data_IF_754390516619
#
_entry.id   IF_754390516619
#
_cell.length_a   1.000
_cell.length_b   1.000
_cell.length_c   1.000
_cell.angle_alpha   90.00
_cell.angle_beta   90.00
_cell.angle_gamma   90.00
#
_symmetry.space_group_name_H-M   'P 1'
#
loop_
_entity.id
_entity.type
_entity.pdbx_description
1 polymer ?
#
# COMPACT_ATOMS: atom_id res chain seq x y z
N UNK A 1 8.12 -1.88 16.84
CA UNK A 1 7.50 -2.74 15.93
C UNK A 1 7.37 -1.93 14.66
N UNK A 2 7.76 -2.64 13.63
CA UNK A 2 7.75 -1.21 12.37
C UNK A 2 7.01 -0.83 11.90
N UNK A 3 5.36 -1.41 11.71
CA UNK A 3 4.24 -0.46 11.18
C UNK A 3 4.41 0.85 12.13
N UNK A 4 4.13 0.61 13.31
CA UNK A 4 4.11 2.06 14.71
C UNK A 4 5.00 2.86 14.10
N UNK A 5 6.64 2.61 14.29
CA UNK A 5 7.28 3.50 14.38
C UNK A 5 7.71 3.88 12.60
N UNK A 6 6.91 3.37 11.80
CA UNK A 6 6.77 3.97 10.18
C UNK A 6 5.01 5.09 10.36
N UNK A 7 4.29 4.74 11.35
CA UNK A 7 3.28 5.47 11.06
C UNK A 7 3.30 6.83 11.70
N UNK A 8 3.69 6.47 12.72
CA UNK A 8 4.43 7.96 14.06
C UNK A 8 5.34 8.72 13.47
N UNK A 9 6.46 8.01 12.60
CA UNK A 9 6.95 8.95 11.56
C UNK A 9 6.06 9.85 10.44
N UNK A 10 5.02 9.59 10.33
CA UNK A 10 3.82 10.18 9.44
C UNK A 10 3.74 11.69 10.11
N UNK A 11 3.94 12.72 9.93
CA UNK A 11 3.12 14.00 10.00
C UNK A 11 1.80 13.95 9.10
N UNK A 12 0.38 13.28 10.10
CA UNK A 12 -0.67 13.58 9.85
C UNK A 12 -1.52 14.83 10.24
N UNK A 13 -2.67 15.14 9.57
CA UNK A 13 -2.84 16.62 9.78
C UNK A 13 -3.62 16.13 11.33
N UNK A 14 -3.81 17.06 12.07
CA UNK A 14 -4.38 17.01 13.79
C UNK A 14 -5.83 16.95 13.89
N UNK A 15 -6.47 17.60 12.88
CA UNK A 15 -8.04 17.44 12.96
C UNK A 15 -8.38 15.96 12.01
N UNK A 16 -7.46 15.48 10.97
CA UNK A 16 -8.05 13.95 10.51
C UNK A 16 -7.65 13.20 11.38
N UNK A 17 -7.00 13.44 11.95
CA UNK A 17 -6.39 12.71 12.91
C UNK A 17 -7.17 12.35 14.33
N UNK A 18 -7.81 13.14 14.76
CA UNK A 18 -8.93 13.65 15.79
C UNK A 18 -9.82 13.33 15.12
N UNK A 19 -10.63 13.30 14.37
CA UNK A 19 -12.21 12.89 13.95
C UNK A 19 -12.11 11.27 13.76
N UNK A 20 -10.42 10.83 13.23
CA UNK A 20 -10.69 9.57 13.56
C UNK A 20 -10.47 8.81 14.58
N UNK A 21 -9.80 9.69 15.63
CA UNK A 21 -9.40 8.78 17.20
C UNK A 21 -10.84 8.98 17.57
N UNK A 22 -12.02 10.03 17.57
CA UNK A 22 -13.21 10.28 17.83
C UNK A 22 -14.10 8.93 17.28
N UNK A 23 -13.94 8.55 16.21
CA UNK A 23 -14.75 7.33 15.46
C UNK A 23 -14.24 5.77 15.62
N UNK A 24 -12.95 6.56 15.93
CA UNK A 24 -12.41 4.70 16.94
C UNK A 24 -12.94 4.68 17.85
N UNK A 25 -12.80 5.93 18.80
CA UNK A 25 -12.93 5.55 20.43
C UNK A 25 -14.66 5.16 20.63
N UNK A 26 -15.66 5.90 19.93
CA UNK A 26 -17.11 5.74 19.92
C UNK A 26 -17.49 4.18 19.80
N UNK A 27 -16.48 3.57 18.66
CA UNK A 27 -17.18 2.35 17.87
C UNK A 27 -16.28 1.00 18.16
N UNK A 28 -16.91 0.76 19.33
CA UNK A 28 -16.33 -0.80 19.74
C UNK A 28 -15.59 -1.71 18.36
N UNK A 29 -16.85 -2.03 17.70
CA UNK A 29 -16.66 -2.70 16.79
C UNK A 29 -15.95 -2.53 15.44
N UNK A 30 -15.96 -1.11 15.12
CA UNK A 30 -14.75 -1.20 14.33
C UNK A 30 -13.22 -0.30 14.15
N UNK A 31 -13.66 -0.20 15.92
CA UNK A 31 -12.28 -0.19 16.69
C UNK A 31 -11.46 -1.42 16.66
N UNK A 32 -12.13 -2.63 16.92
CA UNK A 32 -11.54 -4.09 16.58
C UNK A 32 -11.22 -4.59 15.70
N UNK A 33 -12.14 -4.16 14.98
CA UNK A 33 -11.66 -4.42 13.41
C UNK A 33 -10.71 -3.78 12.52
N UNK A 34 -10.56 -2.52 13.08
CA UNK A 34 -9.20 -2.00 12.58
C UNK A 34 -8.04 -2.62 13.10
N UNK A 35 -7.93 -2.82 14.41
CA UNK A 35 -6.99 -3.19 15.45
C UNK A 35 -6.38 -4.60 14.99
N UNK A 36 -7.62 -5.61 14.90
CA UNK A 36 -7.29 -7.32 14.05
C UNK A 36 -6.54 -6.87 13.28
N UNK A 37 -7.16 -6.37 12.06
CA UNK A 37 -6.51 -6.41 10.98
C UNK A 37 -5.10 -6.03 10.74
N UNK A 38 -4.75 -4.92 11.26
CA UNK A 38 -3.59 -4.19 11.63
C UNK A 38 -2.77 -5.32 12.48
N UNK A 39 -2.89 -6.07 12.78
CA UNK A 39 -1.97 -6.96 14.05
C UNK A 39 -2.30 -8.38 12.67
N UNK A 40 -3.16 -8.98 12.50
CA UNK A 40 -2.95 -10.15 11.78
C UNK A 40 -2.27 -9.93 10.36
N UNK A 41 -1.78 -8.47 9.68
CA UNK A 41 -1.72 -9.01 8.94
C UNK A 41 0.09 -8.61 8.86
N UNK A 42 0.29 -7.54 9.96
CA UNK A 42 1.40 -7.65 10.44
C UNK A 42 2.02 -8.94 10.71
N UNK A 43 0.88 -9.66 11.48
CA UNK A 43 1.51 -11.01 11.80
C UNK A 43 2.37 -12.13 10.52
N UNK A 44 0.87 -11.65 9.78
CA UNK A 44 1.27 -12.77 8.46
C UNK A 44 2.89 -11.79 7.29
N UNK A 45 3.11 -10.88 7.76
CA UNK A 45 4.49 -10.16 7.02
C UNK A 45 5.48 -10.94 7.05
N UNK A 46 6.22 -11.74 6.30
CA UNK A 46 7.70 -12.35 6.53
C UNK A 46 8.66 -11.22 6.18
N UNK A 47 8.54 -9.74 5.80
CA UNK A 47 9.30 -8.78 5.67
C UNK A 47 8.60 -7.57 6.03
N UNK A 48 9.41 -6.83 6.60
CA UNK A 48 9.34 -5.35 7.15
C UNK A 48 8.69 -4.34 6.26
N UNK A 49 9.62 -4.63 5.26
CA UNK A 49 8.72 -3.39 4.01
C UNK A 49 7.09 -3.13 3.56
N UNK A 50 6.57 -4.57 3.63
CA UNK A 50 4.99 -4.79 4.06
C UNK A 50 4.88 -4.03 5.24
N UNK A 51 4.89 -4.28 6.37
CA UNK A 51 4.49 -3.50 7.75
C UNK A 51 4.64 -1.67 7.28
N UNK A 52 6.05 -1.37 6.42
CA UNK A 52 5.94 -0.06 6.31
C UNK A 52 5.06 0.24 5.11
N UNK A 53 4.70 -0.83 4.27
CA UNK A 53 3.94 0.27 3.35
C UNK A 53 2.04 -0.07 4.13
N UNK A 54 1.78 -1.18 4.62
CA UNK A 54 0.82 -0.69 5.41
C UNK A 54 0.26 0.03 6.41
N UNK A 55 1.34 0.66 7.07
CA UNK A 55 1.60 1.85 7.83
C UNK A 55 1.61 3.31 6.94
N UNK A 56 1.82 3.56 5.80
CA UNK A 56 1.54 4.36 4.79
C UNK A 56 0.35 4.63 4.27
N UNK A 57 -0.58 3.14 3.78
CA UNK A 57 -1.79 3.15 3.47
C UNK A 57 -2.55 3.57 4.67
N UNK A 58 -2.46 3.12 6.03
CA UNK A 58 -3.20 3.17 7.07
C UNK A 58 -3.23 4.98 7.14
N UNK A 59 -2.02 5.58 7.02
CA UNK A 59 -1.85 7.05 7.43
C UNK A 59 -3.07 7.76 6.19
N UNK A 60 -2.52 7.57 4.89
CA UNK A 60 -4.05 7.55 3.76
C UNK A 60 -4.74 7.77 4.11
N UNK A 61 -5.25 6.80 4.83
CA UNK A 61 -6.75 6.20 5.39
C UNK A 61 -7.05 7.26 5.85
N UNK A 62 -6.22 7.83 7.36
CA UNK A 62 -6.60 8.37 8.29
C UNK A 62 -7.00 10.18 7.65
N UNK A 63 -6.25 9.88 6.38
CA UNK A 63 -5.69 11.48 5.93
C UNK A 63 -6.48 11.61 5.12
N UNK A 64 -8.07 10.65 4.87
CA UNK A 64 -9.43 10.72 3.72
C UNK A 64 -9.02 10.22 2.29
N UNK A 65 -7.40 10.15 1.93
CA UNK A 65 -7.48 9.83 0.85
C UNK A 65 -7.76 8.46 0.21
N UNK A 66 -8.06 7.43 1.22
CA UNK A 66 -8.15 6.27 0.99
C UNK A 66 -9.72 6.24 2.44
N UNK A 67 -10.86 5.23 1.52
CA UNK A 67 -11.57 4.50 2.41
C UNK A 67 -11.30 3.72 2.92
N UNK A 68 -12.25 3.21 4.32
CA UNK A 68 -11.67 2.22 4.93
C UNK A 68 -11.99 0.56 3.86
N UNK A 69 -12.75 0.67 3.12
CA UNK A 69 -12.97 -0.53 1.97
C UNK A 69 -11.46 -0.87 0.94
N UNK A 70 -11.16 1.12 0.55
CA UNK A 70 -10.16 0.47 -0.07
C UNK A 70 -8.16 0.22 0.67
N UNK A 71 -8.66 0.86 2.29
CA UNK A 71 -7.72 0.35 2.79
C UNK A 71 -7.24 -0.98 2.93
N UNK A 72 -8.76 -1.92 3.23
CA UNK A 72 -9.03 -3.03 3.88
C UNK A 72 -8.62 -3.89 2.19
N UNK A 73 -9.04 -3.48 1.46
CA UNK A 73 -9.04 -4.09 -0.12
C UNK A 73 -7.47 -4.56 -0.61
N UNK A 74 -7.10 -3.15 -0.42
CA UNK A 74 -5.16 -2.49 -0.85
C UNK A 74 -4.25 -3.60 0.20
N UNK A 75 -4.62 -3.71 1.48
CA UNK A 75 -3.78 -4.22 2.55
C UNK A 75 -3.86 -5.75 2.65
N UNK A 76 -5.49 -6.07 1.85
CA UNK A 76 -5.14 -7.54 1.75
C UNK A 76 -4.75 -8.08 0.56
N UNK A 77 -4.31 -7.33 -0.49
CA UNK A 77 -4.00 -7.72 -1.68
C UNK A 77 -2.07 -7.70 -1.09
N UNK A 78 -1.95 -6.67 -0.37
CA UNK A 78 -0.71 -6.29 0.03
C UNK A 78 0.50 -7.53 0.61
N UNK A 79 -0.67 -7.85 1.18
CA UNK A 79 -0.30 -9.58 2.31
C UNK A 79 0.26 -10.65 0.91
N UNK A 80 -0.22 -10.71 -0.08
CA UNK A 80 -0.08 -11.90 -1.02
C UNK A 80 0.76 -11.16 -2.00
N UNK A 81 1.07 -9.75 -2.00
CA UNK A 81 1.83 -9.59 -3.32
C UNK A 81 3.32 -9.57 -3.22
N UNK A 82 3.76 -9.96 -4.18
CA UNK A 82 5.34 -10.46 -4.43
C UNK A 82 6.14 -9.15 -4.62
N UNK A 83 7.13 -8.94 -3.53
CA UNK A 83 7.71 -7.68 -3.10
C UNK A 83 8.57 -7.40 -4.45
N UNK A 84 8.94 -8.61 -5.04
CA UNK A 84 9.11 -8.34 -6.22
C UNK A 84 8.75 -7.24 -7.88
N UNK A 85 7.47 -7.06 -7.28
CA UNK A 85 6.26 -7.29 -8.06
C UNK A 85 6.51 -5.30 -7.96
N UNK A 86 7.09 -4.56 -6.63
CA UNK A 86 6.68 -3.59 -6.41
C UNK A 86 7.96 -2.18 -7.45
N UNK A 87 8.74 -2.83 -8.01
CA UNK A 87 9.64 -2.07 -8.92
C UNK A 87 8.54 -2.01 -10.55
N UNK A 88 7.79 -3.01 -10.74
CA UNK A 88 7.41 -3.06 -11.98
C UNK A 88 6.20 -1.95 -11.65
N UNK A 89 5.30 -1.94 -10.97
CA UNK A 89 4.52 -1.43 -10.31
C UNK A 89 4.81 0.02 -10.50
N UNK A 90 5.91 0.38 -9.65
CA UNK A 90 6.43 1.50 -10.20
C UNK A 90 6.55 2.48 -11.50
N UNK A 91 7.58 1.27 -12.14
CA UNK A 91 7.43 1.46 -13.84
C UNK A 91 6.43 1.64 -14.30
N UNK A 92 5.24 1.34 -14.01
CA UNK A 92 4.38 1.35 -14.86
C UNK A 92 3.30 2.89 -14.36
N UNK A 93 3.02 2.99 -13.28
CA UNK A 93 2.68 3.72 -12.52
C UNK A 93 3.41 5.45 -12.62
N UNK A 94 4.67 5.47 -11.85
CA UNK A 94 5.19 6.41 -11.99
C UNK A 94 6.13 6.87 -12.98
N UNK A 95 5.13 8.07 -13.78
CA UNK A 95 5.97 8.75 -15.48
C UNK A 95 7.05 9.20 -15.10
N UNK A 96 7.82 9.52 -14.25
CA UNK A 96 9.33 9.83 -14.02
C UNK A 96 10.15 8.56 -13.45
N UNK A 97 9.56 7.75 -13.79
CA UNK A 97 10.47 6.10 -13.16
C UNK A 97 11.45 5.97 -14.13
N UNK A 98 12.88 5.87 -13.96
CA UNK A 98 14.11 5.93 -14.76
C UNK A 98 14.22 3.72 -14.84
N UNK A 99 13.54 3.74 -14.13
CA UNK A 99 13.82 1.88 -13.56
C UNK A 99 13.37 0.82 -15.57
N UNK A 100 14.47 0.81 -16.21
CA UNK A 100 15.02 -0.62 -17.30
C UNK A 100 14.92 -1.33 -16.60
N UNK A 101 14.27 -2.47 -17.24
CA UNK A 101 13.88 -4.04 -16.62
C UNK A 101 14.47 -4.94 -18.55
N UNK A 102 15.14 -5.95 -18.14
CA UNK A 102 14.85 -6.69 -19.53
C UNK A 102 13.33 -7.17 -19.44
N UNK A 103 13.37 -7.48 -20.86
CA UNK A 103 11.69 -8.20 -21.26
C UNK A 103 11.21 -9.29 -20.98
N UNK A 104 12.11 -10.73 -20.34
CA UNK A 104 11.84 -12.00 -19.82
C UNK A 104 11.53 -11.02 -17.73
N UNK A 105 12.13 -9.96 -17.43
CA UNK A 105 11.91 -9.43 -15.94
C UNK A 105 10.52 -8.96 -15.96
N UNK A 106 10.15 -8.40 -16.94
CA UNK A 106 9.02 -7.24 -16.90
C UNK A 106 7.56 -8.34 -17.64
N UNK A 107 7.68 -9.36 -18.08
CA UNK A 107 7.06 -10.40 -18.59
C UNK A 107 6.67 -11.10 -17.04
N UNK A 108 7.51 -11.41 -16.15
CA UNK A 108 7.37 -11.79 -14.95
C UNK A 108 6.90 -10.47 -14.01
N UNK A 109 7.15 -9.71 -13.66
CA UNK A 109 6.64 -8.44 -13.25
C UNK A 109 5.16 -8.52 -13.37
N UNK A 110 4.92 -7.96 -14.41
CA UNK A 110 3.19 -8.01 -15.16
C UNK A 110 2.42 -9.27 -14.85
N UNK A 111 3.16 -10.48 -14.52
CA UNK A 111 2.43 -11.65 -13.76
C UNK A 111 2.20 -11.61 -12.84
N UNK A 112 2.94 -11.17 -12.05
CA UNK A 112 2.62 -11.08 -10.59
C UNK A 112 1.99 -9.90 -10.43
N UNK A 113 1.95 -9.08 -10.78
CA UNK A 113 0.97 -7.99 -10.67
C UNK A 113 -0.33 -8.23 -11.10
N UNK A 114 -0.77 -9.37 -12.02
CA UNK A 114 -1.72 -9.84 -12.60
C UNK A 114 -2.69 -10.89 -11.67
N UNK A 115 -1.58 -11.80 -10.98
CA UNK A 115 -1.76 -12.65 -10.28
C UNK A 115 -2.71 -11.89 -8.85
N UNK A 116 -2.33 -11.02 -8.46
CA UNK A 116 -2.48 -10.04 -7.49
C UNK A 116 -3.83 -9.32 -8.05
N UNK A 117 -4.35 -9.53 -8.79
CA UNK A 117 -5.71 -8.75 -9.79
C UNK A 117 -5.46 -7.03 -9.71
N UNK A 118 -4.39 -6.78 -9.93
CA UNK A 118 -4.01 -5.17 -10.44
C UNK A 118 -3.39 -4.80 -11.05
N UNK A 119 -3.23 -6.00 -11.95
CA UNK A 119 -3.08 -5.93 -13.69
C UNK A 119 -3.69 -6.28 -13.98
N UNK A 120 -3.71 -5.65 -15.28
CA UNK A 120 -4.75 -6.23 -16.74
C UNK A 120 -3.83 -6.05 -17.79
N UNK A 121 -4.19 -7.35 -18.75
CA UNK A 121 -3.59 -6.85 -20.41
C UNK A 121 -4.89 -6.75 -21.17
N UNK A 122 -4.82 -5.72 -21.61
CA UNK A 122 -5.75 -5.18 -22.93
C UNK A 122 -4.84 -4.85 -24.40
N UNK A 123 -5.23 -5.33 -25.16
CA UNK A 123 -4.87 -5.50 -26.68
C UNK A 123 -3.28 -5.48 -27.03
N UNK A 124 -2.60 -6.57 -26.18
CA UNK A 124 -0.96 -6.10 -25.71
C UNK A 124 -0.30 -5.31 -25.04
N UNK A 125 -1.24 -4.81 -24.27
CA UNK A 125 -0.89 -3.80 -23.29
C UNK A 125 -0.88 -4.10 -22.01
N UNK A 126 0.22 -4.09 -20.84
CA UNK A 126 0.21 -4.20 -19.67
C UNK A 126 -0.83 -2.83 -19.05
N UNK A 127 -1.49 -2.70 -18.58
CA UNK A 127 -2.58 -1.44 -17.26
C UNK A 127 -2.13 -1.95 -16.21
N UNK A 128 -1.79 -0.84 -14.99
CA UNK A 128 -1.96 -0.86 -13.33
C UNK A 128 -3.58 -0.82 -13.39
N UNK A 129 -4.49 -1.51 -12.68
CA UNK A 129 -5.89 -1.34 -11.88
C UNK A 129 -5.53 0.15 -11.16
N UNK A 130 -6.81 0.69 -11.04
CA UNK A 130 -7.00 1.75 -9.94
C UNK A 130 -6.50 1.38 -8.35
N UNK A 131 -6.63 0.42 -8.31
CA UNK A 131 -6.30 -0.50 -6.62
C UNK A 131 -4.40 -0.61 -6.83
N UNK A 132 -4.10 -0.92 -8.32
CA UNK A 132 -2.19 -0.56 -8.22
C UNK A 132 -1.97 0.86 -8.50
N UNK A 133 -2.99 1.83 -8.53
CA UNK A 133 -2.26 2.73 -8.49
C UNK A 133 -2.33 3.85 -7.25
N UNK A 134 -2.89 2.93 -6.45
CA UNK A 134 -4.00 3.53 -5.14
C UNK A 134 -2.51 2.87 -4.30
N UNK A 135 -2.30 1.64 -4.68
CA UNK A 135 -0.80 1.15 -3.49
C UNK A 135 -0.02 1.67 -3.68
N UNK A 136 0.39 2.35 -5.11
CA UNK A 136 1.69 2.93 -5.48
C UNK A 136 1.95 4.08 -4.67
N UNK A 137 0.70 5.21 -5.15
CA UNK A 137 1.09 6.39 -4.56
C UNK A 137 0.93 6.41 -2.65
N UNK A 138 0.11 5.75 -2.52
CA UNK A 138 -0.29 5.71 -0.73
C UNK A 138 0.63 4.89 -0.14
N UNK A 139 0.79 3.74 -0.35
CA UNK A 139 1.84 2.79 -0.23
C UNK A 139 2.98 2.96 -0.17
N UNK A 140 3.60 2.47 -1.51
CA UNK A 140 4.94 2.46 -1.87
C UNK A 140 5.97 3.61 -1.96
N UNK A 141 5.75 4.60 -2.82
CA UNK A 141 5.96 5.66 -2.87
C UNK A 141 6.51 6.35 -1.79
N UNK A 142 5.79 6.82 -1.09
CA UNK A 142 6.07 7.71 0.45
C UNK A 142 7.22 6.84 1.00
N UNK A 143 7.68 5.44 0.79
CA UNK A 143 8.94 5.13 1.22
C UNK A 143 9.95 5.29 0.41
N UNK A 144 9.72 5.91 -1.21
CA UNK A 144 10.80 6.14 -1.44
C UNK A 144 11.45 7.80 -1.05
N UNK A 145 10.57 8.67 -0.87
CA UNK A 145 10.87 9.87 -0.58
C UNK A 145 11.68 9.71 0.72
N UNK A 146 11.52 9.05 1.57
CA UNK A 146 12.81 9.12 2.69
C UNK A 146 13.99 8.49 2.79
N UNK A 147 14.18 8.02 1.17
CA UNK A 147 15.82 7.63 1.30
C UNK A 147 16.30 8.77 0.00
N UNK A 148 16.41 9.90 0.44
CA UNK A 148 16.76 11.04 0.05
C UNK A 148 17.50 12.17 1.00
N UNK A 149 17.76 11.40 2.40
CA UNK A 149 18.23 12.19 3.95
C UNK A 149 19.69 11.80 3.83
#
# INVERSE_FOLDING_TARGET
MIFLEQFHSKGIDENKLKKFKDKFNENSKHRNHVLETILLLNEKFIDTEKSKILANLFSAHIEENLTWEDFFKISFILSNLNPAAYLFLEKHVDKDSKIRTKMYESIEGEALLMACGIGTMFEQQFKPTRTAIKLYEYGLKPLKNKRSV
#
